data_IF_324266617056
#
_entry.id   IF_324266617056
#
_cell.length_a   1.000
_cell.length_b   1.000
_cell.length_c   1.000
_cell.angle_alpha   90.00
_cell.angle_beta   90.00
_cell.angle_gamma   90.00
#
_symmetry.space_group_name_H-M   'P 1'
#
loop_
_entity.id
_entity.type
_entity.pdbx_description
1 polymer ?
#
# COMPACT_ATOMS: atom_id res chain seq x y z
N UNK A 1 77.39 -14.78 8.13
CA UNK A 1 75.81 -14.21 8.01
C UNK A 1 75.24 -13.51 7.27
N UNK A 2 74.48 -13.56 6.27
CA UNK A 2 73.65 -12.67 5.41
C UNK A 2 72.31 -13.41 5.07
N UNK A 3 71.08 -13.28 5.69
CA UNK A 3 70.11 -13.70 5.45
C UNK A 3 69.56 -12.49 4.53
N UNK A 4 69.29 -13.34 3.15
CA UNK A 4 68.26 -11.75 2.31
C UNK A 4 66.50 -12.18 3.00
N UNK A 5 66.41 -11.26 3.00
CA UNK A 5 64.81 -11.19 3.81
C UNK A 5 63.94 -10.73 2.39
N UNK A 6 63.27 -11.57 1.28
CA UNK A 6 62.52 -11.10 0.87
C UNK A 6 61.11 -10.33 1.50
N UNK A 7 60.55 -9.02 1.03
CA UNK A 7 59.79 -8.21 1.44
C UNK A 7 58.43 -8.27 0.81
N UNK A 8 57.07 -9.59 1.04
CA UNK A 8 56.30 -9.67 0.49
C UNK A 8 55.40 -8.73 0.52
N UNK A 9 54.93 -7.54 -0.72
CA UNK A 9 54.17 -6.49 -0.40
C UNK A 9 52.86 -7.15 -0.36
N UNK A 10 52.32 -6.78 0.52
CA UNK A 10 50.56 -7.20 0.78
C UNK A 10 50.27 -5.95 0.45
N UNK A 11 49.53 -5.43 -0.95
CA UNK A 11 48.55 -4.90 -1.15
C UNK A 11 47.52 -4.81 -0.45
N UNK A 12 47.32 -4.10 0.13
CA UNK A 12 46.01 -3.80 0.89
C UNK A 12 44.55 -2.91 -0.49
N UNK A 13 43.85 -3.75 -0.67
CA UNK A 13 43.15 -3.38 -1.30
C UNK A 13 42.18 -2.64 -0.21
N UNK A 14 42.35 -0.91 -0.20
CA UNK A 14 41.10 -0.30 0.67
C UNK A 14 39.60 -0.54 -0.03
N UNK A 15 39.16 -1.56 0.07
CA UNK A 15 37.62 -1.27 -0.25
C UNK A 15 37.14 0.12 0.57
N UNK A 16 36.66 1.26 -0.15
CA UNK A 16 35.95 2.31 0.03
C UNK A 16 34.83 1.51 0.05
N UNK A 17 34.04 2.03 1.51
CA UNK A 17 32.86 1.74 1.51
C UNK A 17 31.59 2.06 0.74
N UNK A 18 31.18 1.13 -0.47
CA UNK A 18 29.83 1.69 -1.33
C UNK A 18 29.17 2.60 -0.79
N UNK A 19 29.22 4.18 -1.54
CA UNK A 19 27.88 5.01 -1.14
C UNK A 19 26.72 5.10 -1.83
N UNK A 20 25.35 5.05 -0.64
CA UNK A 20 24.05 4.43 -1.46
C UNK A 20 23.89 6.04 -2.23
N UNK A 21 23.57 5.85 -3.53
CA UNK A 21 22.81 6.73 -4.43
C UNK A 21 21.77 7.84 -3.68
N UNK A 22 21.98 8.87 -3.97
CA UNK A 22 20.69 9.82 -3.62
C UNK A 22 19.87 9.20 -4.73
N UNK A 23 18.37 9.05 -4.84
CA UNK A 23 17.16 9.00 -5.82
C UNK A 23 17.15 10.35 -6.50
N UNK A 24 17.09 11.17 -5.95
CA UNK A 24 17.49 12.42 -6.84
C UNK A 24 18.29 12.59 -7.73
N UNK A 25 19.46 12.12 -7.86
CA UNK A 25 20.80 11.88 -8.51
C UNK A 25 20.23 11.06 -9.81
N UNK A 26 19.70 9.70 -9.27
CA UNK A 26 19.55 8.73 -10.98
C UNK A 26 18.78 9.22 -12.08
N UNK A 27 19.38 8.80 -12.80
CA UNK A 27 18.99 9.66 -14.51
C UNK A 27 18.23 8.70 -14.83
N UNK A 28 16.93 8.34 -14.55
CA UNK A 28 16.09 7.92 -14.66
C UNK A 28 15.67 7.53 -16.29
N UNK A 29 16.03 8.17 -17.44
CA UNK A 29 16.00 8.24 -18.46
C UNK A 29 16.75 7.32 -19.28
N UNK A 30 17.69 6.92 -18.39
CA UNK A 30 18.96 5.31 -18.67
C UNK A 30 18.15 4.07 -18.35
N UNK A 31 16.85 4.59 -17.68
CA UNK A 31 16.15 3.41 -16.69
C UNK A 31 15.58 2.77 -17.76
N UNK A 32 15.05 1.67 -18.20
CA UNK A 32 14.03 1.32 -18.92
C UNK A 32 12.47 1.21 -18.15
N UNK A 33 11.24 1.81 -18.72
CA UNK A 33 10.05 1.70 -18.59
C UNK A 33 9.42 0.66 -18.73
N UNK A 34 8.63 -0.29 -18.14
CA UNK A 34 8.04 -1.04 -17.82
C UNK A 34 6.65 -0.17 -17.87
N UNK A 35 5.73 -0.64 -19.12
CA UNK A 35 4.30 -0.05 -18.66
C UNK A 35 3.47 -1.22 -18.60
N UNK A 36 2.84 -1.05 -17.14
CA UNK A 36 1.52 -1.93 -16.38
C UNK A 36 0.55 -1.45 -16.48
N UNK A 37 0.34 -2.65 -17.40
CA UNK A 37 -1.79 -2.20 -17.24
C UNK A 37 -2.36 -2.53 -15.97
N UNK A 38 -2.77 -1.24 -15.14
CA UNK A 38 -4.10 -1.56 -14.79
C UNK A 38 -5.14 -1.46 -14.86
N UNK A 39 -6.21 -2.35 -14.01
CA UNK A 39 -7.50 -2.65 -14.52
C UNK A 39 -8.31 -2.78 -12.96
N UNK A 40 -9.95 -1.93 -12.88
CA UNK A 40 -10.77 -1.71 -12.13
C UNK A 40 -11.07 -3.42 -11.86
N UNK A 41 -10.83 -4.07 -10.76
CA UNK A 41 -11.59 -5.62 -10.83
C UNK A 41 -12.50 -5.46 -10.33
N UNK A 42 -13.38 -4.64 -9.26
CA UNK A 42 -14.85 -4.61 -8.75
C UNK A 42 -14.44 -5.76 -7.26
N UNK A 43 -15.45 -6.63 -7.26
CA UNK A 43 -15.39 -7.61 -6.45
C UNK A 43 -15.36 -9.17 -6.56
N UNK A 44 -14.50 -9.16 -7.66
CA UNK A 44 -13.78 -10.34 -8.22
C UNK A 44 -13.18 -11.53 -7.38
N UNK A 45 -13.75 -12.11 -6.20
CA UNK A 45 -12.97 -12.48 -4.85
C UNK A 45 -12.35 -13.82 -5.31
N UNK A 46 -11.61 -14.22 -4.48
CA UNK A 46 -11.24 -16.10 -4.96
C UNK A 46 -12.06 -16.93 -4.79
N UNK A 47 -12.79 -17.13 -3.99
CA UNK A 47 -14.03 -17.85 -4.15
C UNK A 47 -15.03 -17.89 -5.19
N UNK A 48 -15.23 -16.52 -6.05
CA UNK A 48 -15.66 -16.54 -7.20
C UNK A 48 -14.83 -16.91 -8.40
N UNK A 49 -13.18 -16.90 -7.97
CA UNK A 49 -12.30 -17.65 -9.19
C UNK A 49 -12.51 -18.82 -9.60
N UNK A 50 -12.50 -19.55 -7.90
CA UNK A 50 -13.23 -21.18 -7.70
C UNK A 50 -14.51 -21.37 -8.54
N UNK A 51 -15.69 -20.29 -8.36
CA UNK A 51 -16.55 -21.36 -8.60
C UNK A 51 -16.65 -21.45 -10.25
N UNK A 52 -18.29 -22.34 -9.95
CA UNK A 52 -18.85 -22.48 -11.45
C UNK A 52 -19.36 -21.08 -12.13
N UNK A 53 -19.85 -19.70 -11.45
CA UNK A 53 -19.40 -18.78 -11.77
C UNK A 53 -18.27 -17.97 -12.62
N UNK A 54 -16.95 -18.41 -12.59
CA UNK A 54 -15.94 -18.06 -13.09
C UNK A 54 -15.92 -19.24 -14.38
N UNK A 55 -16.32 -18.41 -15.36
CA UNK A 55 -15.94 -19.29 -17.00
C UNK A 55 -14.46 -20.14 -16.83
N UNK A 56 -13.51 -19.58 -16.10
CA UNK A 56 -12.21 -20.41 -16.32
C UNK A 56 -11.89 -20.77 -14.86
N UNK A 57 -12.82 -21.45 -14.38
CA UNK A 57 -12.27 -21.77 -12.86
C UNK A 57 -11.91 -23.18 -12.86
N UNK A 58 -12.07 -24.05 -13.97
CA UNK A 58 -11.36 -25.41 -13.67
C UNK A 58 -10.04 -25.49 -14.11
N UNK A 59 -9.20 -24.12 -15.07
CA UNK A 59 -8.03 -24.06 -14.98
C UNK A 59 -7.38 -22.90 -13.68
N UNK A 60 -8.33 -22.39 -13.05
CA UNK A 60 -7.41 -21.86 -11.83
C UNK A 60 -7.61 -22.85 -11.08
N UNK A 61 -8.28 -23.88 -11.05
CA UNK A 61 -7.98 -25.03 -9.70
C UNK A 61 -7.27 -25.57 -10.17
N UNK A 62 -6.86 -25.81 -11.52
CA UNK A 62 -5.15 -26.45 -12.21
C UNK A 62 -3.97 -25.61 -12.04
N UNK A 63 -4.39 -24.65 -11.22
CA UNK A 63 -3.05 -23.39 -11.40
C UNK A 63 -2.54 -23.03 -12.45
N UNK A 64 -3.53 -22.76 -13.47
CA UNK A 64 -3.32 -21.94 -15.19
C UNK A 64 -2.88 -20.09 -13.63
N UNK A 65 -1.80 -19.69 -14.91
CA UNK A 65 -2.21 -18.40 -14.27
C UNK A 65 -3.34 -17.41 -14.84
N UNK A 66 -3.26 -15.91 -14.09
CA UNK A 66 -5.05 -15.40 -14.75
C UNK A 66 -4.33 -14.82 -15.90
N UNK A 67 -3.54 -14.35 -15.98
CA UNK A 67 -2.41 -13.94 -17.25
C UNK A 67 -2.64 -15.21 -18.51
N UNK A 68 -2.98 -16.53 -18.29
CA UNK A 68 -3.23 -17.52 -19.11
C UNK A 68 -4.13 -17.77 -20.11
N UNK A 69 -5.40 -16.86 -19.39
CA UNK A 69 -6.70 -16.41 -20.10
C UNK A 69 -6.74 -15.24 -20.62
N UNK A 70 -6.20 -14.15 -19.88
CA UNK A 70 -6.81 -12.57 -19.61
C UNK A 70 -5.41 -11.72 -20.30
N UNK A 71 -4.31 -12.34 -20.51
CA UNK A 71 -3.52 -11.41 -21.63
C UNK A 71 -3.89 -10.56 -22.53
N UNK A 72 -3.65 -9.40 -21.84
CA UNK A 72 -4.57 -7.94 -22.81
C UNK A 72 -5.45 -7.52 -22.89
N UNK A 73 -6.17 -8.66 -21.80
CA UNK A 73 -7.61 -8.16 -21.68
C UNK A 73 -8.32 -6.82 -20.74
N UNK A 74 -7.15 -6.52 -20.02
CA UNK A 74 -7.50 -5.53 -18.80
C UNK A 74 -8.25 -4.55 -19.15
N UNK A 75 -7.86 -3.79 -20.50
CA UNK A 75 -8.76 -2.83 -20.60
C UNK A 75 -10.59 -3.34 -20.64
N UNK A 76 -10.80 -4.32 -21.87
CA UNK A 76 -12.11 -5.30 -21.23
C UNK A 76 -12.41 -5.49 -19.98
N UNK A 77 -11.80 -5.93 -19.27
CA UNK A 77 -12.59 -6.38 -17.95
C UNK A 77 -13.02 -5.20 -17.10
N UNK A 78 -12.24 -4.35 -16.92
CA UNK A 78 -12.21 -2.95 -16.21
C UNK A 78 -13.42 -2.08 -17.19
N UNK A 79 -13.42 -2.38 -18.29
CA UNK A 79 -14.87 -1.29 -19.02
C UNK A 79 -15.86 -2.25 -18.88
N UNK A 80 -16.13 -3.48 -18.39
CA UNK A 80 -17.15 -4.57 -18.62
C UNK A 80 -17.45 -3.95 -16.66
N UNK A 81 -16.50 -4.31 -15.65
CA UNK A 81 -16.47 -3.88 -14.44
C UNK A 81 -17.43 -2.23 -14.05
N UNK A 82 -16.34 -1.53 -14.51
CA UNK A 82 -17.02 -0.11 -14.46
C UNK A 82 -18.40 0.29 -14.59
N UNK A 83 -18.92 -0.40 -15.29
CA UNK A 83 -20.63 -0.57 -16.31
C UNK A 83 -21.52 -1.12 -15.16
N UNK A 84 -21.22 -1.99 -13.83
CA UNK A 84 -21.91 -2.53 -12.95
C UNK A 84 -21.85 -3.87 -13.60
N UNK A 85 -22.50 -5.01 -12.23
CA UNK A 85 -23.25 -5.94 -12.85
C UNK A 85 -22.73 -7.02 -11.35
N UNK A 86 -22.96 -8.81 -11.34
CA UNK A 86 -23.08 -9.35 -10.32
C UNK A 86 -21.35 -8.99 -9.69
N UNK A 87 -20.38 -8.49 -10.25
CA UNK A 87 -19.03 -8.59 -9.92
C UNK A 87 -18.85 -7.10 -9.61
N UNK A 88 -19.98 -5.94 -9.98
CA UNK A 88 -19.93 -4.29 -9.66
C UNK A 88 -21.53 -4.27 -9.06
N UNK A 89 -21.61 -4.74 -8.17
CA UNK A 89 -23.36 -4.46 -7.54
C UNK A 89 -23.71 -2.68 -7.33
N UNK A 90 -22.53 -2.13 -7.06
CA UNK A 90 -22.66 -0.44 -6.75
C UNK A 90 -21.13 -0.07 -7.71
N UNK A 91 -21.45 0.18 -8.67
CA UNK A 91 -20.43 0.89 -9.93
C UNK A 91 -20.50 2.09 -9.18
N UNK A 92 -18.79 2.88 -9.28
CA UNK A 92 -18.43 4.14 -9.11
C UNK A 92 -18.70 4.90 -9.90
N UNK A 93 -19.19 6.15 -10.09
CA UNK A 93 -20.13 6.66 -11.28
C UNK A 93 -18.31 7.47 -12.17
N UNK A 94 -18.18 7.70 -13.01
CA UNK A 94 -16.78 8.17 -13.45
C UNK A 94 -15.71 7.35 -13.54
N UNK A 95 -15.37 6.40 -12.45
CA UNK A 95 -14.54 5.96 -12.31
C UNK A 95 -13.70 4.91 -13.49
N UNK A 96 -12.40 5.59 -13.53
CA UNK A 96 -11.54 4.85 -15.03
C UNK A 96 -11.61 3.38 -14.85
N UNK A 97 -11.88 2.93 -15.82
CA UNK A 97 -11.80 1.33 -15.82
C UNK A 97 -10.14 0.49 -15.93
N UNK A 98 -9.43 2.01 -16.40
CA UNK A 98 -8.26 1.24 -16.35
C UNK A 98 -6.62 2.27 -15.65
N UNK A 99 -5.74 1.84 -15.62
CA UNK A 99 -4.66 3.20 -15.71
C UNK A 99 -3.15 2.33 -16.65
N UNK A 100 -2.55 3.06 -16.38
CA UNK A 100 -1.32 2.64 -17.03
C UNK A 100 -0.62 3.00 -16.07
N UNK A 101 0.43 1.84 -15.55
CA UNK A 101 1.48 2.72 -14.37
C UNK A 101 3.00 2.20 -15.15
N UNK A 102 3.64 3.45 -15.13
CA UNK A 102 5.09 3.51 -15.46
C UNK A 102 5.98 2.81 -14.52
N UNK A 103 6.64 1.67 -14.47
CA UNK A 103 7.42 0.90 -13.65
C UNK A 103 9.30 1.06 -14.50
N UNK A 104 9.66 1.58 -13.37
CA UNK A 104 11.01 1.81 -13.47
C UNK A 104 11.83 1.06 -12.29
N UNK A 105 13.03 0.39 -12.43
CA UNK A 105 13.63 0.00 -11.63
C UNK A 105 15.20 0.09 -11.53
N UNK A 106 15.86 0.48 -10.11
CA UNK A 106 17.53 0.36 -10.35
C UNK A 106 17.82 -0.36 -9.37
N UNK A 107 19.41 -0.72 -8.63
CA UNK A 107 19.82 -0.69 -7.60
C UNK A 107 21.44 -0.71 -7.53
N UNK A 108 21.92 -0.26 -6.33
CA UNK A 108 23.28 -0.29 -6.44
C UNK A 108 23.12 -1.48 -5.37
N UNK A 109 24.46 -1.33 -4.44
CA UNK A 109 25.13 -2.95 -3.55
C UNK A 109 24.49 -2.81 -2.22
N UNK A 110 23.33 -1.47 -1.89
CA UNK A 110 22.85 -1.14 -0.61
C UNK A 110 21.15 -1.44 -0.69
N UNK A 111 20.77 -0.39 -2.05
CA UNK A 111 19.53 -0.18 -1.96
C UNK A 111 18.41 -0.59 -3.65
N UNK A 112 17.47 -0.95 -3.44
CA UNK A 112 16.65 -0.81 -4.60
C UNK A 112 16.21 0.53 -4.81
N UNK A 113 15.69 0.95 -5.80
CA UNK A 113 14.91 2.28 -6.33
C UNK A 113 13.95 2.11 -7.07
N UNK A 114 12.99 2.49 -6.88
CA UNK A 114 11.48 2.12 -7.54
C UNK A 114 10.67 3.07 -7.60
N UNK A 115 10.43 3.37 -9.55
CA UNK A 115 10.17 4.70 -10.02
C UNK A 115 8.80 4.16 -9.99
N UNK A 116 7.82 4.88 -10.06
CA UNK A 116 6.14 4.88 -10.44
C UNK A 116 5.84 5.98 -10.63
N UNK A 117 5.14 6.31 -12.26
CA UNK A 117 4.34 7.13 -12.93
C UNK A 117 2.61 6.68 -13.51
N UNK A 118 2.24 7.38 -12.80
CA UNK A 118 0.15 7.04 -13.41
C UNK A 118 -0.18 8.55 -13.39
N UNK A 119 -1.24 8.79 -14.29
CA UNK A 119 -2.32 9.95 -14.35
C UNK A 119 -3.23 9.57 -13.85
N UNK A 120 -3.48 10.59 -12.97
CA UNK A 120 -4.66 10.20 -11.75
C UNK A 120 -6.10 10.96 -12.25
N UNK A 121 -6.93 10.24 -11.94
CA UNK A 121 -7.99 10.38 -12.54
C UNK A 121 -8.81 12.26 -12.23
N UNK A 122 -8.64 12.57 -11.29
CA UNK A 122 -8.86 13.84 -10.63
C UNK A 122 -7.62 14.45 -11.04
N UNK A 123 -7.81 16.41 -11.30
CA UNK A 123 -7.12 17.56 -11.86
C UNK A 123 -6.52 17.64 -10.68
N UNK A 124 -6.24 17.16 -9.63
CA UNK A 124 -5.57 17.17 -8.31
C UNK A 124 -5.17 16.38 -7.65
N UNK A 125 -3.98 16.22 -6.65
CA UNK A 125 -3.73 15.23 -5.82
C UNK A 125 -4.17 14.56 -4.89
N UNK A 126 -4.67 13.49 -5.37
CA UNK A 126 -5.62 13.06 -3.55
C UNK A 126 -4.75 12.77 -2.29
N UNK A 127 -4.17 14.24 -2.07
CA UNK A 127 -3.67 14.44 -0.65
C UNK A 127 -4.68 14.52 0.95
N UNK A 128 -6.01 14.47 0.22
CA UNK A 128 -6.53 14.51 1.18
C UNK A 128 -7.02 13.29 2.15
N UNK A 129 -7.58 13.71 3.44
CA UNK A 129 -7.56 12.15 4.02
C UNK A 129 -8.88 12.47 5.49
N UNK A 130 -10.14 11.81 5.25
CA UNK A 130 -10.90 12.35 6.41
C UNK A 130 -10.57 13.11 7.55
N UNK A 131 -11.69 13.89 8.36
CA UNK A 131 -11.58 14.66 9.43
C UNK A 131 -12.22 14.25 10.23
N UNK A 132 -11.49 14.30 11.42
CA UNK A 132 -12.56 14.66 12.99
C UNK A 132 -13.33 16.08 12.75
N UNK A 133 -14.31 16.33 12.99
CA UNK A 133 -15.31 17.70 12.64
C UNK A 133 -16.12 17.62 13.99
N UNK A 134 -16.07 18.99 14.82
CA UNK A 134 -16.60 19.09 16.16
C UNK A 134 -17.91 19.73 15.51
N UNK A 135 -19.38 19.09 16.07
CA UNK A 135 -20.30 19.60 15.65
C UNK A 135 -21.27 20.59 16.86
N UNK A 136 -20.23 20.92 17.79
CA UNK A 136 -20.52 22.09 18.80
C UNK A 136 -20.59 21.13 19.95
N UNK A 137 -20.69 19.40 20.29
CA UNK A 137 -20.50 19.16 21.34
C UNK A 137 -19.79 17.72 21.21
N UNK A 138 -19.74 17.12 19.80
CA UNK A 138 -18.57 15.82 19.72
C UNK A 138 -17.79 16.05 18.71
N UNK A 139 -17.03 15.20 18.39
CA UNK A 139 -15.65 14.84 17.24
C UNK A 139 -16.44 14.08 16.67
N UNK A 140 -16.71 14.41 14.99
CA UNK A 140 -17.85 12.92 13.91
C UNK A 140 -16.33 13.43 12.79
N UNK A 141 -16.44 12.13 12.01
CA UNK A 141 -15.64 11.84 10.63
C UNK A 141 -16.60 12.63 10.07
N UNK A 142 -15.84 13.73 9.12
CA UNK A 142 -16.47 14.51 8.30
C UNK A 142 -14.91 14.18 6.90
N UNK A 143 -16.01 13.63 5.40
CA UNK A 143 -15.35 13.00 4.79
C UNK A 143 -14.98 11.38 4.86
N UNK A 144 -15.40 10.77 3.53
CA UNK A 144 -15.42 9.70 3.62
C UNK A 144 -15.51 8.90 2.12
N UNK A 145 -14.74 7.75 2.13
CA UNK A 145 -14.01 7.20 0.47
C UNK A 145 -15.45 7.43 -0.26
N UNK A 146 -15.43 6.99 -1.59
CA UNK A 146 -16.00 7.51 -2.61
C UNK A 146 -17.59 6.29 -2.74
N UNK A 147 -16.66 4.99 -1.92
CA UNK A 147 -17.35 3.67 -1.92
C UNK A 147 -18.52 3.43 -0.87
N UNK A 148 -17.98 4.15 0.12
CA UNK A 148 -18.86 5.05 1.13
C UNK A 148 -20.43 5.06 0.63
N UNK A 149 -21.51 4.22 1.61
CA UNK A 149 -22.93 4.38 1.20
C UNK A 149 -22.83 5.81 1.17
N UNK A 150 -22.74 6.73 2.79
CA UNK A 150 -22.83 8.17 3.04
C UNK A 150 -22.59 9.06 1.72
N UNK A 151 -21.10 8.62 1.22
CA UNK A 151 -21.34 9.17 0.34
C UNK A 151 -22.03 9.01 -1.37
N UNK A 152 -22.08 8.25 -1.70
CA UNK A 152 -23.10 7.68 -2.63
C UNK A 152 -24.53 8.25 -2.23
N UNK A 153 -25.32 8.29 -1.20
CA UNK A 153 -26.25 9.07 -0.86
C UNK A 153 -26.38 10.37 -0.83
N UNK A 154 -24.50 11.33 -1.05
CA UNK A 154 -24.79 12.41 -0.60
C UNK A 154 -25.03 13.37 0.77
N UNK A 155 -24.68 12.15 1.81
CA UNK A 155 -24.69 13.05 2.93
C UNK A 155 -23.42 13.48 3.40
N UNK A 156 -21.98 12.12 2.71
CA UNK A 156 -20.96 13.17 3.04
C UNK A 156 -20.06 13.17 1.89
N UNK A 157 -18.71 14.08 2.01
CA UNK A 157 -17.79 14.67 1.06
C UNK A 157 -16.74 13.02 0.30
N UNK A 158 -16.98 13.56 -0.33
CA UNK A 158 -15.84 12.05 -1.25
C UNK A 158 -14.46 12.94 -0.50
N UNK A 159 -13.75 12.01 -0.07
CA UNK A 159 -12.42 12.62 0.78
C UNK A 159 -11.54 10.70 0.66
N UNK A 160 -10.01 10.72 0.62
CA UNK A 160 -9.34 9.38 0.53
C UNK A 160 -8.13 10.01 -0.15
N UNK A 161 -7.11 9.63 0.55
CA UNK A 161 -6.05 9.83 0.10
C UNK A 161 -5.34 9.09 -1.21
N UNK A 162 -4.39 9.33 -2.45
CA UNK A 162 -4.09 8.46 -3.67
C UNK A 162 -2.81 7.62 -2.64
N UNK A 163 -3.01 6.41 -3.45
CA UNK A 163 -1.96 5.48 -3.03
C UNK A 163 -1.30 4.70 -4.03
N UNK A 164 -0.05 4.16 -3.57
CA UNK A 164 0.48 2.96 -4.54
C UNK A 164 0.49 2.04 -3.68
N UNK A 165 0.44 0.83 -3.90
CA UNK A 165 0.96 -0.47 -3.47
C UNK A 165 1.89 -1.34 -3.95
N UNK A 166 2.46 -2.09 -3.75
CA UNK A 166 3.93 -3.21 -4.55
C UNK A 166 3.47 -4.41 -2.87
N UNK A 167 3.01 -5.30 -4.01
CA UNK A 167 3.07 -6.76 -2.95
C UNK A 167 4.06 -7.46 -3.82
N UNK A 168 5.31 -8.18 -2.74
CA UNK A 168 6.07 -9.01 -3.64
C UNK A 168 6.49 -10.59 -2.57
N UNK A 169 6.67 -11.58 -3.41
CA UNK A 169 6.70 -12.51 -2.85
C UNK A 169 8.01 -13.39 -3.73
N UNK A 170 8.59 -13.76 -3.04
CA UNK A 170 9.70 -14.52 -3.39
C UNK A 170 10.30 -16.04 -3.71
N UNK A 171 9.17 -16.39 -4.12
CA UNK A 171 8.66 -17.84 -4.84
C UNK A 171 8.48 -18.59 -3.06
N UNK A 172 7.65 -18.21 -2.86
CA UNK A 172 7.42 -19.04 -1.24
C UNK A 172 5.99 -19.02 -0.76
N UNK A 173 5.18 -18.29 -1.70
CA UNK A 173 3.79 -18.58 -1.00
C UNK A 173 3.05 -19.01 -2.62
N UNK A 174 2.41 -20.38 -2.28
CA UNK A 174 2.12 -20.96 -3.40
C UNK A 174 0.69 -19.90 -4.20
N UNK A 175 1.11 -20.42 -5.18
CA UNK A 175 -0.02 -19.87 -6.43
C UNK A 175 0.32 -18.26 -6.24
N UNK A 176 1.55 -17.68 -5.86
CA UNK A 176 1.31 -15.69 -5.82
C UNK A 176 1.78 -15.83 -7.44
N UNK A 177 2.81 -16.53 -8.05
CA UNK A 177 3.25 -16.27 -8.88
C UNK A 177 2.29 -16.91 -10.24
N UNK A 178 1.15 -17.17 -10.24
CA UNK A 178 -0.37 -17.33 -10.97
C UNK A 178 -1.40 -16.70 -10.80
N UNK A 179 -1.94 -16.12 -9.31
CA UNK A 179 -2.94 -15.63 -8.98
C UNK A 179 -2.87 -14.27 -8.30
N UNK A 180 -1.24 -13.73 -8.23
CA UNK A 180 -0.90 -12.56 -7.75
C UNK A 180 -1.87 -12.02 -6.01
N UNK A 181 -2.28 -10.98 -6.34
CA UNK A 181 -3.22 -9.92 -5.22
C UNK A 181 -4.52 -11.22 -4.77
N UNK A 182 -4.91 -11.82 -6.36
CA UNK A 182 -6.21 -12.16 -6.04
C UNK A 182 -6.79 -13.89 -5.23
N UNK A 183 -5.15 -14.29 -4.51
CA UNK A 183 -5.15 -15.11 -3.71
C UNK A 183 -5.18 -14.47 -2.44
N UNK A 184 -5.58 -13.05 -2.09
CA UNK A 184 -5.75 -12.63 -1.01
C UNK A 184 -6.99 -11.20 -1.15
N UNK A 185 -7.48 -11.75 -1.52
CA UNK A 185 -9.19 -11.10 -2.29
C UNK A 185 -10.48 -12.37 -2.32
N UNK A 186 -11.13 -12.17 -0.72
CA UNK A 186 -11.38 -12.58 -0.04
C UNK A 186 -13.15 -11.80 0.01
N UNK A 187 -14.12 -12.98 0.13
CA UNK A 187 -15.54 -12.72 0.27
C UNK A 187 -15.27 -12.29 1.95
N UNK A 188 -16.25 -11.60 2.92
CA UNK A 188 -16.46 -11.09 3.90
C UNK A 188 -15.37 -9.99 4.37
N UNK A 189 -14.79 -9.64 3.23
CA UNK A 189 -13.75 -8.63 3.43
C UNK A 189 -14.59 -7.24 3.54
N UNK A 190 -13.48 -6.14 4.14
CA UNK A 190 -14.23 -4.89 3.67
C UNK A 190 -14.80 -4.37 2.37
N UNK A 191 -15.85 -4.53 2.04
CA UNK A 191 -16.46 -3.87 0.37
C UNK A 191 -16.33 -5.10 -0.60
N UNK A 192 -16.26 -6.47 0.04
CA UNK A 192 -16.31 -7.12 -0.82
C UNK A 192 -17.78 -7.93 -0.61
N UNK A 193 -18.09 -9.22 -1.26
CA UNK A 193 -19.28 -10.08 -1.24
C UNK A 193 -19.41 -10.31 0.75
N UNK A 194 -20.87 -10.43 1.36
CA UNK A 194 -20.84 -10.88 2.19
C UNK A 194 -19.87 -10.22 3.39
N UNK A 195 -19.82 -9.24 3.12
CA UNK A 195 -18.76 -8.73 4.29
C UNK A 195 -19.39 -8.47 5.81
N UNK A 196 -18.40 -9.45 6.61
CA UNK A 196 -18.20 -9.91 7.82
C UNK A 196 -19.08 -9.30 8.60
N UNK A 197 -19.84 -9.35 9.80
CA UNK A 197 -20.15 -8.61 10.83
C UNK A 197 -19.06 -8.08 12.05
N UNK A 198 -19.12 -6.88 11.64
CA UNK A 198 -18.05 -6.90 13.19
C UNK A 198 -18.23 -7.94 14.23
N UNK A 199 -19.10 -8.22 15.13
CA UNK A 199 -19.08 -8.74 16.29
C UNK A 199 -17.85 -10.49 15.59
N UNK A 200 -18.92 -10.85 14.35
CA UNK A 200 -18.11 -12.00 14.08
C UNK A 200 -16.56 -12.08 13.90
N UNK A 201 -16.08 -11.08 12.80
CA UNK A 201 -14.44 -10.39 13.16
C UNK A 201 -13.96 -10.10 14.31
N UNK A 202 -14.33 -9.75 15.28
CA UNK A 202 -13.92 -9.94 16.60
C UNK A 202 -13.82 -11.01 17.32
N UNK A 203 -14.66 -11.50 17.65
CA UNK A 203 -15.08 -13.15 17.94
C UNK A 203 -13.97 -13.87 17.42
N UNK A 204 -13.42 -13.98 15.88
CA UNK A 204 -12.58 -15.10 15.20
C UNK A 204 -11.36 -14.39 15.22
N UNK A 205 -11.31 -12.68 14.98
CA UNK A 205 -10.24 -12.56 14.03
C UNK A 205 -9.47 -11.50 15.15
N UNK A 206 -10.01 -11.09 16.19
CA UNK A 206 -9.87 -9.84 17.46
C UNK A 206 -9.94 -8.72 16.78
N UNK A 207 -10.10 -8.64 15.50
CA UNK A 207 -10.40 -7.37 14.57
C UNK A 207 -11.71 -6.56 14.73
N UNK A 208 -11.65 -5.38 14.11
CA UNK A 208 -13.04 -5.07 13.75
C UNK A 208 -13.34 -5.37 12.31
N UNK A 209 -12.75 -6.06 11.78
CA UNK A 209 -13.04 -6.34 9.94
C UNK A 209 -12.25 -7.66 9.39
N UNK A 210 -12.96 -8.31 8.17
CA UNK A 210 -11.72 -8.91 7.67
C UNK A 210 -11.28 -7.73 7.01
N UNK A 211 -9.49 -8.84 6.30
CA UNK A 211 -9.13 -7.84 5.44
C UNK A 211 -8.26 -8.83 4.75
N UNK A 212 -7.11 -8.60 3.62
CA UNK A 212 -6.25 -9.66 2.89
C UNK A 212 -5.66 -10.94 3.55
N UNK A 213 -5.94 -11.74 3.50
CA UNK A 213 -5.16 -12.89 4.31
C UNK A 213 -5.26 -13.99 3.10
N UNK A 214 -4.09 -15.01 3.32
CA UNK A 214 -3.54 -15.86 2.12
C UNK A 214 -3.93 -16.81 2.86
N UNK A 215 -4.88 -17.89 1.90
CA UNK A 215 -5.28 -19.15 1.80
C UNK A 215 -4.77 -20.29 2.40
N UNK A 216 -3.27 -20.53 2.78
CA UNK A 216 -2.52 -21.20 3.74
C UNK A 216 -2.57 -20.89 4.88
N UNK A 217 -2.79 -19.30 5.14
CA UNK A 217 -3.14 -19.42 6.99
C UNK A 217 -4.63 -19.97 7.43
N UNK A 218 -5.43 -20.37 6.46
CA UNK A 218 -7.04 -21.41 6.53
C UNK A 218 -6.63 -22.68 6.62
N UNK A 219 -7.40 -23.78 7.58
CA UNK A 219 -7.68 -25.06 7.55
C UNK A 219 -8.45 -25.31 6.39
N UNK A 220 -9.83 -24.34 6.12
CA UNK A 220 -10.56 -24.05 4.50
C UNK A 220 -9.80 -22.93 3.89
N UNK A 221 -9.15 -23.06 2.91
CA UNK A 221 -8.49 -21.73 1.92
C UNK A 221 -9.61 -20.81 1.71
N UNK A 222 -11.08 -20.80 1.80
CA UNK A 222 -12.06 -20.03 1.25
C UNK A 222 -12.93 -19.31 2.47
N UNK A 223 -12.61 -20.05 3.52
CA UNK A 223 -13.47 -19.79 4.73
C UNK A 223 -12.66 -18.60 5.79
N UNK A 224 -12.81 -17.41 5.94
CA UNK A 224 -12.20 -16.67 6.66
C UNK A 224 -12.11 -16.94 7.65
N UNK A 225 -13.31 -17.27 8.68
CA UNK A 225 -13.11 -18.41 9.82
C UNK A 225 -12.06 -19.08 10.51
N UNK A 226 -11.88 -19.99 9.74
CA UNK A 226 -11.38 -21.50 10.20
C UNK A 226 -9.49 -20.52 9.92
N UNK A 227 -9.10 -19.83 10.98
CA UNK A 227 -7.78 -19.49 10.66
C UNK A 227 -6.92 -20.46 11.66
N UNK A 228 -6.02 -20.76 11.17
CA UNK A 228 -4.90 -21.61 11.84
C UNK A 228 -4.30 -21.74 13.29
N UNK A 229 -3.76 -22.64 13.96
CA UNK A 229 -3.51 -21.61 15.34
C UNK A 229 -2.36 -20.87 15.22
N UNK A 230 -2.18 -20.21 16.53
CA UNK A 230 -0.79 -19.28 16.26
C UNK A 230 0.80 -20.11 15.96
N UNK A 231 0.86 -21.06 16.45
CA UNK A 231 1.99 -21.90 16.11
C UNK A 231 2.46 -22.24 14.59
N UNK A 232 0.91 -22.60 14.12
CA UNK A 232 1.03 -23.09 12.28
C UNK A 232 1.39 -21.82 11.74
N UNK A 233 0.33 -20.52 12.05
CA UNK A 233 0.66 -19.00 11.41
C UNK A 233 2.07 -18.83 11.78
N UNK A 234 3.08 -19.32 13.04
CA UNK A 234 4.06 -18.75 13.12
C UNK A 234 5.07 -19.33 12.44
N UNK A 235 5.18 -20.61 12.50
CA UNK A 235 5.70 -21.29 11.16
C UNK A 235 5.04 -21.20 10.16
N UNK A 236 4.50 -20.81 9.43
CA UNK A 236 4.09 -20.18 8.23
C UNK A 236 4.98 -19.25 7.91
N UNK A 237 4.96 -18.39 9.00
CA UNK A 237 6.26 -17.12 8.70
C UNK A 237 7.28 -17.05 8.77
N UNK A 238 7.68 -18.11 9.58
CA UNK A 238 9.63 -18.37 9.96
C UNK A 238 9.60 -19.31 8.34
N UNK A 239 8.80 -19.67 7.40
CA UNK A 239 8.90 -20.62 6.11
C UNK A 239 9.33 -19.75 5.45
N UNK A 240 8.99 -18.07 5.54
CA UNK A 240 8.24 -17.01 4.42
C UNK A 240 7.49 -17.53 3.86
N UNK A 241 6.31 -17.81 4.00
CA UNK A 241 4.84 -18.31 3.65
C UNK A 241 3.99 -16.86 3.73
N UNK A 242 4.52 -15.99 3.37
CA UNK A 242 3.67 -14.01 3.34
C UNK A 242 4.17 -14.05 2.53
N UNK A 243 2.96 -12.68 1.63
CA UNK A 243 3.44 -11.74 0.97
C UNK A 243 3.87 -10.16 1.41
N UNK A 244 5.07 -9.42 0.90
CA UNK A 244 5.55 -8.43 1.40
C UNK A 244 4.78 -6.99 1.15
N UNK A 245 3.83 -6.00 1.87
CA UNK A 245 2.79 -5.27 1.14
C UNK A 245 3.51 -4.25 1.59
N UNK A 246 4.00 -3.30 1.14
CA UNK A 246 4.67 -2.05 1.04
C UNK A 246 3.33 -0.83 -0.04
N UNK A 247 2.87 0.18 0.97
CA UNK A 247 2.68 0.88 0.38
C UNK A 247 3.01 2.51 0.49
N UNK A 248 3.33 3.52 -0.62
CA UNK A 248 3.01 4.46 -0.73
C UNK A 248 1.86 5.51 -0.59
N UNK A 249 1.79 6.42 0.43
CA UNK A 249 0.49 6.94 0.91
C UNK A 249 0.40 8.59 1.02
N UNK A 250 0.03 9.31 0.14
CA UNK A 250 -0.37 10.51 -0.28
C UNK A 250 -0.20 11.42 0.78
N UNK A 251 -1.42 11.33 1.62
CA UNK A 251 -1.53 11.65 3.26
C UNK A 251 -0.57 11.20 3.99
N UNK A 252 -0.65 9.51 4.29
CA UNK A 252 -0.29 9.16 5.83
C UNK A 252 1.22 9.44 5.84
N UNK A 253 1.63 9.33 4.84
CA UNK A 253 3.23 8.40 4.52
C UNK A 253 4.06 9.86 3.93
N UNK A 254 3.93 10.05 2.96
CA UNK A 254 4.92 10.84 2.18
C UNK A 254 5.11 12.00 2.55
N UNK A 255 4.54 13.30 3.74
CA UNK A 255 4.89 14.41 4.09
C UNK A 255 5.64 13.95 5.27
N UNK A 256 6.40 12.88 5.53
CA UNK A 256 7.15 12.44 6.62
C UNK A 256 8.22 11.59 5.92
N UNK A 257 8.40 11.48 4.43
CA UNK A 257 9.16 10.82 3.53
C UNK A 257 9.21 9.17 3.74
N UNK A 258 8.12 9.04 4.48
CA UNK A 258 7.77 7.63 4.67
C UNK A 258 7.10 6.55 3.63
N UNK A 259 6.81 4.92 3.65
CA UNK A 259 6.37 4.28 3.07
C UNK A 259 5.52 3.10 3.78
N UNK A 260 4.93 3.10 3.78
CA UNK A 260 4.11 1.97 4.97
C UNK A 260 4.76 0.96 4.62
N UNK A 261 4.79 0.04 5.80
CA UNK A 261 5.50 -1.44 5.42
C UNK A 261 4.41 -2.31 6.02
N UNK A 262 4.86 -3.43 5.07
CA UNK A 262 3.73 -4.70 6.15
C UNK A 262 3.45 -6.03 5.12
N UNK A 263 2.69 -6.98 5.90
CA UNK A 263 2.93 -8.07 4.78
C UNK A 263 1.35 -8.74 5.03
N UNK A 264 1.44 -9.42 4.49
CA UNK A 264 -0.27 -10.66 4.23
C UNK A 264 0.32 -11.97 4.33
N UNK A 265 -0.36 -12.71 5.90
CA UNK A 265 -0.90 -13.82 5.51
C UNK A 265 -1.82 -14.12 6.77
N UNK A 266 -2.10 -14.70 7.99
CA UNK A 266 -3.48 -14.48 8.20
C UNK A 266 -4.38 -13.55 8.41
N UNK A 267 -3.58 -12.44 8.05
CA UNK A 267 -4.37 -10.90 8.18
C UNK A 267 -3.67 -9.84 7.30
N UNK A 268 -3.97 -8.87 7.03
CA UNK A 268 -3.16 -7.55 6.80
C UNK A 268 -2.59 -7.21 7.92
N UNK A 269 -1.22 -7.07 8.05
CA UNK A 269 -0.52 -6.68 9.22
C UNK A 269 0.71 -6.10 8.66
N UNK A 270 0.69 -4.80 10.01
CA UNK A 270 1.79 -3.65 9.72
C UNK A 270 3.18 -4.40 9.94
N UNK A 271 4.31 -4.28 9.91
CA UNK A 271 5.62 -4.59 10.32
C UNK A 271 6.02 -4.21 11.55
N UNK A 272 6.84 -4.72 12.83
CA UNK A 272 6.93 -4.60 13.91
C UNK A 272 7.55 -3.31 14.00
N UNK A 273 7.00 -2.56 15.06
CA UNK A 273 7.62 -0.97 15.13
C UNK A 273 6.69 -0.12 14.78
N UNK A 274 7.29 1.30 14.97
CA UNK A 274 5.77 2.29 15.05
C UNK A 274 5.84 2.50 13.99
N UNK A 275 4.60 2.87 13.33
CA UNK A 275 4.11 3.45 12.17
C UNK A 275 4.53 5.00 11.72
N UNK A 276 4.09 5.58 10.14
CA UNK A 276 4.25 6.62 10.08
C UNK A 276 2.84 7.59 10.64
N UNK A 277 1.78 7.03 10.79
CA UNK A 277 1.13 7.45 11.07
C UNK A 277 0.41 6.61 12.08
N UNK A 278 -0.55 7.22 13.11
CA UNK A 278 -1.81 6.63 13.96
C UNK A 278 -2.89 8.00 14.48
N UNK A 279 -3.99 6.58 14.81
CA UNK A 279 -4.88 7.95 15.34
C UNK A 279 -4.84 8.75 15.80
N UNK A 280 -5.66 9.88 15.25
CA UNK A 280 -5.70 10.89 16.46
C UNK A 280 -7.13 11.03 17.15
N UNK A 281 -7.66 9.69 17.27
CA UNK A 281 -8.56 9.82 18.04
C UNK A 281 -8.12 9.19 19.79
N UNK A 282 -8.72 9.49 20.55
CA UNK A 282 -8.15 9.80 22.40
C UNK A 282 -9.55 8.59 22.25
N UNK A 283 -9.62 6.90 22.61
CA UNK A 283 -10.46 6.34 22.35
C UNK A 283 -11.70 6.28 23.75
N UNK A 284 -10.64 6.38 24.89
CA UNK A 284 -11.25 6.70 26.42
C UNK A 284 -11.86 8.11 26.20
N UNK A 285 -11.19 8.86 26.57
CA UNK A 285 -12.10 10.54 26.10
C UNK A 285 -12.46 10.77 24.85
N UNK A 286 -12.39 10.15 24.35
CA UNK A 286 -13.62 10.77 22.75
C UNK A 286 -13.33 11.89 22.28
N UNK A 287 -11.75 12.10 22.42
CA UNK A 287 -11.41 13.68 21.69
C UNK A 287 -10.43 13.43 21.24
N UNK A 288 -9.60 14.36 20.20
CA UNK A 288 -8.53 14.33 19.58
C UNK A 288 -7.07 14.25 20.34
N UNK A 289 -5.76 13.29 19.85
CA UNK A 289 -4.79 13.56 20.75
C UNK A 289 -3.89 14.97 20.35
N UNK A 290 -4.26 15.66 19.30
CA UNK A 290 -3.58 16.69 18.75
C UNK A 290 -4.40 17.49 18.12
N UNK A 291 -4.29 18.40 18.15
CA UNK A 291 -4.46 19.86 17.13
C UNK A 291 -3.24 20.48 16.52
N UNK A 292 -3.76 21.53 15.54
CA UNK A 292 -2.75 22.35 15.02
C UNK A 292 -2.12 23.42 16.01
N UNK A 293 -0.77 23.47 15.59
CA UNK A 293 -0.08 24.67 16.38
C UNK A 293 -0.80 26.06 15.95
N UNK A 294 -1.57 26.44 16.78
CA UNK A 294 -1.62 28.01 15.70
C UNK A 294 -0.66 28.97 15.38
N UNK A 295 0.46 29.48 16.13
CA UNK A 295 1.98 29.94 15.76
C UNK A 295 1.94 29.49 14.08
N UNK A 296 2.04 28.22 13.71
CA UNK A 296 3.07 27.49 12.81
C UNK A 296 1.89 27.01 11.70
N UNK A 297 0.94 26.76 11.94
CA UNK A 297 -0.34 26.67 11.16
C UNK A 297 -1.28 27.81 11.03
N UNK A 298 -1.59 29.02 11.33
CA UNK A 298 -1.90 30.02 11.87
C UNK A 298 -3.61 30.08 12.25
N UNK A 299 -3.49 28.90 12.53
CA UNK A 299 -5.11 28.36 13.01
C UNK A 299 -4.58 26.79 14.08
N UNK A 300 -6.08 26.92 15.00
CA UNK A 300 -5.47 25.31 15.61
C UNK A 300 -6.66 24.75 15.00
N UNK A 301 -7.52 24.95 13.83
CA UNK A 301 -7.92 24.19 12.89
C UNK A 301 -8.03 24.27 11.93
N UNK A 302 -8.91 23.22 10.55
CA UNK A 302 -8.65 23.92 9.41
C UNK A 302 -11.02 23.79 9.35
N UNK A 303 -11.56 23.93 8.42
CA UNK A 303 -12.78 24.07 8.25
C UNK A 303 -12.89 23.33 6.87
N UNK A 304 -14.20 23.26 6.57
CA UNK A 304 -14.63 22.27 5.45
C UNK A 304 -14.39 23.23 4.03
N UNK A 305 -14.11 24.54 4.25
CA UNK A 305 -14.11 25.97 3.33
C UNK A 305 -12.61 25.77 3.03
N UNK A 306 -11.76 25.13 3.95
CA UNK A 306 -10.10 25.43 3.55
C UNK A 306 -9.61 24.28 2.76
N UNK A 307 -10.72 23.38 2.73
CA UNK A 307 -10.30 21.90 2.43
C UNK A 307 -9.70 21.78 0.84
N UNK A 308 -8.39 21.43 0.47
CA UNK A 308 -7.47 21.72 -0.58
C UNK A 308 -7.03 23.09 -0.91
N UNK A 309 -7.12 23.97 -0.19
CA UNK A 309 -6.57 25.23 0.05
C UNK A 309 -5.43 25.32 1.20
N UNK A 310 -5.34 24.08 1.57
CA UNK A 310 -4.16 24.27 2.96
C UNK A 310 -3.11 22.53 2.83
N UNK A 311 -2.36 22.55 3.28
CA UNK A 311 -1.92 21.37 3.33
C UNK A 311 -2.82 20.56 4.55
N UNK A 312 -3.04 19.59 4.26
CA UNK A 312 -4.03 18.52 5.15
C UNK A 312 -3.07 17.81 6.37
N UNK A 313 -1.88 18.08 6.53
CA UNK A 313 -0.91 17.45 7.18
C UNK A 313 -1.08 17.63 8.83
N UNK A 314 -1.13 16.52 10.09
CA UNK A 314 -0.83 17.16 11.34
C UNK A 314 0.44 16.46 11.79
N UNK A 315 1.58 16.84 12.09
CA UNK A 315 2.83 16.15 12.32
C UNK A 315 3.26 16.75 13.09
N UNK A 316 3.40 15.76 14.50
CA UNK A 316 4.47 15.52 15.20
C UNK A 316 5.55 16.18 14.96
N UNK A 317 6.15 17.18 15.82
CA UNK A 317 7.71 18.26 16.49
C UNK A 317 7.46 19.14 14.95
N UNK A 318 6.66 19.22 13.99
CA UNK A 318 6.28 20.15 12.48
C UNK A 318 5.54 21.02 13.58
N UNK A 319 4.10 20.63 13.25
CA UNK A 319 2.84 21.89 13.28
C UNK A 319 1.59 21.06 14.12
N UNK A 320 1.96 19.91 15.01
CA UNK A 320 1.24 19.05 15.59
C UNK A 320 1.51 19.71 17.28
N UNK A 321 0.40 19.92 18.60
CA UNK A 321 0.51 20.24 19.34
C UNK A 321 -0.27 19.14 20.38
N UNK A 322 -0.34 18.68 21.48
CA UNK A 322 -1.18 18.00 22.35
C UNK A 322 -2.93 18.88 22.40
N UNK A 323 -3.62 18.04 22.16
CA UNK A 323 -5.07 18.84 22.36
C UNK A 323 -5.13 19.65 23.39
N UNK A 324 -5.90 20.53 23.34
CA UNK A 324 -6.31 21.32 24.20
C UNK A 324 -7.83 21.80 24.54
N UNK A 325 -8.73 20.81 25.32
CA UNK A 325 -10.29 21.09 25.18
C UNK A 325 -10.65 22.28 25.59
N UNK A 326 -9.86 23.12 26.36
CA UNK A 326 -10.31 24.72 26.63
C UNK A 326 -9.96 25.47 25.41
N UNK A 327 -9.34 25.59 24.42
CA UNK A 327 -9.30 26.20 23.36
C UNK A 327 -10.14 26.51 22.92
N UNK A 328 -11.53 26.77 23.24
CA UNK A 328 -12.54 27.37 22.51
C UNK A 328 -13.45 27.03 21.38
N UNK A 329 -13.23 25.58 20.88
CA UNK A 329 -13.51 24.46 19.84
C UNK A 329 -15.14 25.58 19.31
N UNK A 330 -14.94 25.40 18.20
CA UNK A 330 -16.01 25.96 17.25
C UNK A 330 -17.16 24.90 16.43
N UNK A 331 -18.50 24.77 16.33
CA UNK A 331 -19.00 23.70 15.44
C UNK A 331 -18.40 24.05 13.75
N UNK A 332 -17.85 22.82 13.21
CA UNK A 332 -17.55 23.14 12.10
C UNK A 332 -15.67 22.91 12.22
N UNK A 333 -15.02 23.18 13.10
CA UNK A 333 -13.70 23.31 13.31
C UNK A 333 -13.54 21.91 13.19
N UNK A 334 -12.19 21.45 12.49
CA UNK A 334 -11.59 20.37 11.84
C UNK A 334 -10.76 19.82 11.95
N UNK A 335 -9.82 18.95 12.61
CA UNK A 335 -8.59 18.26 12.93
C UNK A 335 -8.45 17.11 12.01
N UNK A 336 -7.07 16.93 11.49
CA UNK A 336 -7.18 15.34 10.60
C UNK A 336 -7.14 14.31 11.79
N UNK A 337 -7.82 13.34 10.70
CA UNK A 337 -8.14 12.31 11.63
C UNK A 337 -6.68 10.88 11.90
N UNK A 338 -5.75 11.50 11.36
CA UNK A 338 -4.27 10.97 11.80
C UNK A 338 -3.40 11.69 11.55
N UNK A 339 -2.42 11.03 13.14
CA UNK A 339 -1.27 12.36 12.81
C UNK A 339 -0.26 11.73 12.52
N UNK A 340 0.64 12.06 12.12
CA UNK A 340 2.45 11.91 11.03
C UNK A 340 3.35 11.68 12.70
N UNK A 341 4.18 11.02 11.98
CA UNK A 341 5.23 10.95 12.77
C UNK A 341 6.57 10.08 12.19
N UNK A 342 8.07 9.74 12.58
CA UNK A 342 8.91 9.11 11.85
C UNK A 342 8.10 7.77 12.50
N UNK A 343 8.57 6.73 11.62
CA UNK A 343 8.24 5.51 11.99
C UNK A 343 10.08 4.71 12.89
N UNK A 344 9.78 3.46 12.89
CA UNK A 344 10.67 3.22 13.74
C UNK A 344 10.57 1.52 13.73
N UNK A 345 12.00 0.70 13.77
CA UNK A 345 11.82 -0.57 13.32
C UNK A 345 11.74 -0.94 12.05
N UNK A 346 11.05 -2.00 11.74
CA UNK A 346 11.08 -2.73 10.32
C UNK A 346 10.08 -1.82 10.00
N UNK A 347 8.80 -1.29 10.58
CA UNK A 347 8.14 -0.54 9.81
C UNK A 347 8.82 0.58 9.49
N UNK A 348 10.07 1.44 10.09
CA UNK A 348 10.81 2.37 8.96
C UNK A 348 11.61 2.16 8.15
N UNK A 349 11.75 0.84 7.25
CA UNK A 349 12.99 0.20 6.39
C UNK A 349 12.39 0.78 4.86
N UNK A 350 11.51 1.63 4.50
CA UNK A 350 11.13 2.07 3.11
C UNK A 350 11.19 3.86 3.50
N UNK A 351 12.05 3.95 2.78
CA UNK A 351 11.73 5.53 2.25
C UNK A 351 11.18 6.00 1.35
N UNK A 352 10.17 7.19 0.84
CA UNK A 352 9.59 7.62 -0.22
C UNK A 352 9.27 8.86 -0.40
N UNK A 353 9.43 9.06 -1.63
CA UNK A 353 8.79 10.74 -2.28
C UNK A 353 7.91 10.64 -3.57
N UNK A 354 6.95 11.47 -3.15
CA UNK A 354 5.88 11.44 -3.99
C UNK A 354 5.69 12.64 -4.51
N UNK A 355 5.84 12.91 -5.94
CA UNK A 355 5.33 14.17 -6.31
C UNK A 355 4.17 14.41 -7.29
N UNK A 356 3.40 15.39 -7.39
CA UNK A 356 2.60 15.83 -8.49
C UNK A 356 2.49 16.74 -8.77
N UNK A 357 2.36 16.24 -10.64
CA UNK A 357 2.37 17.42 -11.53
C UNK A 357 1.86 17.20 -12.62
N UNK A 358 1.02 17.84 -13.22
CA UNK A 358 0.53 18.40 -14.66
C UNK A 358 -0.42 17.10 -14.77
N UNK A 359 -1.17 16.55 -13.56
CA UNK A 359 -2.12 15.33 -13.38
C UNK A 359 -1.38 14.06 -13.48
N UNK A 360 0.06 13.70 -13.09
CA UNK A 360 0.82 12.85 -13.30
C UNK A 360 1.15 12.43 -11.72
N UNK A 361 1.22 11.36 -10.70
CA UNK A 361 1.96 11.08 -9.54
C UNK A 361 2.99 11.24 -10.39
N UNK A 362 4.39 11.21 -9.95
CA UNK A 362 5.39 10.48 -9.73
C UNK A 362 6.29 9.97 -8.31
N UNK A 363 6.44 8.62 -8.09
CA UNK A 363 6.64 8.09 -7.09
C UNK A 363 8.06 7.59 -6.91
N UNK A 364 9.03 7.58 -5.96
CA UNK A 364 10.58 6.95 -5.86
C UNK A 364 10.39 6.43 -4.49
N UNK A 365 10.67 5.21 -4.32
CA UNK A 365 10.72 4.52 -3.29
C UNK A 365 12.33 4.02 -3.42
N UNK A 366 12.74 3.95 -1.86
CA UNK A 366 14.29 3.70 -1.82
C UNK A 366 14.06 2.67 -0.92
N UNK A 367 14.33 1.09 -1.27
CA UNK A 367 14.27 0.40 0.01
C UNK A 367 15.46 -0.26 0.21
N UNK A 368 16.32 -0.90 1.29
CA UNK A 368 17.30 -1.53 1.26
C UNK A 368 17.28 -2.90 0.63
N UNK A 369 17.81 -3.52 0.04
CA UNK A 369 18.48 -4.53 -0.74
C UNK A 369 18.21 -6.10 0.26
N UNK A 370 19.17 -5.64 1.26
CA UNK A 370 19.48 -6.91 2.36
C UNK A 370 18.62 -6.93 3.40
N UNK A 371 17.03 -6.45 3.67
CA UNK A 371 16.49 -6.59 4.66
C UNK A 371 16.37 -7.50 5.16
N UNK A 372 16.99 -7.71 6.47
CA UNK A 372 17.34 -8.90 7.55
C UNK A 372 15.98 -9.31 8.63
N UNK A 373 14.54 -8.46 8.19
CA UNK A 373 13.87 -8.79 9.52
C UNK A 373 12.99 -9.65 8.68
N UNK A 374 11.85 -10.73 9.99
CA UNK A 374 11.57 -11.61 9.97
C UNK A 374 10.02 -11.34 8.87
N UNK A 375 9.67 -10.02 8.94
CA UNK A 375 8.57 -9.48 8.42
C UNK A 375 8.69 -9.02 6.66
N UNK A 376 9.79 -8.86 6.08
CA UNK A 376 9.97 -8.44 5.02
C UNK A 376 10.56 -9.90 3.79
N UNK A 377 10.53 -9.43 2.78
CA UNK A 377 11.28 -10.05 1.17
C UNK A 377 12.34 -9.16 1.10
N UNK A 378 13.67 -9.82 1.71
CA UNK A 378 14.97 -9.58 0.82
C UNK A 378 15.06 -9.40 -0.32
N UNK A 379 15.62 -8.57 -1.25
CA UNK A 379 16.03 -8.37 -2.26
C UNK A 379 17.41 -9.16 -2.15
N UNK A 380 17.88 -9.32 -3.44
CA UNK A 380 19.52 -9.79 -4.20
C UNK A 380 19.82 -9.51 -5.75
N UNK A 381 20.98 -9.35 -5.85
CA UNK A 381 21.65 -9.35 -6.91
C UNK A 381 21.37 -10.46 -8.47
N UNK A 382 21.00 -11.45 -9.27
CA UNK A 382 20.18 -11.80 -9.85
C UNK A 382 18.84 -12.34 -9.66
N UNK A 383 18.26 -12.12 -8.61
CA UNK A 383 17.23 -12.67 -7.89
C UNK A 383 16.08 -12.63 -8.57
N UNK A 384 14.83 -12.27 -9.03
CA UNK A 384 13.66 -12.75 -9.52
C UNK A 384 12.42 -12.82 -8.87
N UNK A 385 11.22 -12.07 -9.02
CA UNK A 385 10.42 -11.84 -7.72
C UNK A 385 8.84 -11.56 -8.37
N UNK A 386 8.39 -12.37 -7.94
CA UNK A 386 6.60 -12.42 -8.08
C UNK A 386 5.88 -11.01 -7.97
N UNK A 387 5.69 -10.04 -8.59
CA UNK A 387 4.58 -9.01 -7.71
C UNK A 387 3.92 -8.09 -8.16
N UNK A 388 2.95 -7.78 -7.85
CA UNK A 388 1.58 -7.35 -8.18
C UNK A 388 1.62 -5.89 -7.34
N UNK A 389 1.06 -4.75 -8.70
CA UNK A 389 1.01 -3.37 -8.28
C UNK A 389 -0.81 -2.92 -8.15
N UNK A 390 -1.13 -1.94 -7.07
CA UNK A 390 -2.35 -1.11 -7.06
C UNK A 390 -1.94 0.22 -7.24
N UNK A 391 -3.00 0.86 -7.69
CA UNK A 391 -3.37 2.25 -7.41
C UNK A 391 -4.51 2.52 -6.52
N UNK A 392 -4.32 3.30 -6.06
CA UNK A 392 -5.68 4.09 -5.49
C UNK A 392 -5.81 5.47 -6.09
N UNK A 393 -6.89 5.66 -6.60
CA UNK A 393 -6.86 7.07 -7.05
C UNK A 393 -8.68 7.39 -6.95
N UNK A 394 -8.46 8.61 -6.82
CA UNK A 394 -9.49 9.19 -7.23
C UNK A 394 -10.86 9.00 -5.26
N UNK A 395 -10.31 8.99 -4.25
CA UNK A 395 -10.61 9.06 -3.26
C UNK A 395 -11.57 7.93 -2.78
N UNK A 396 -10.77 7.06 -3.48
CA UNK A 396 -11.52 5.55 -3.06
C UNK A 396 -10.33 4.54 -2.27
N UNK A 397 -10.86 3.55 -1.92
CA UNK A 397 -9.90 2.68 -0.90
C UNK A 397 -10.87 1.23 -1.19
N UNK A 398 -10.57 0.39 -0.48
CA UNK A 398 -10.98 -1.16 -0.60
C UNK A 398 -10.82 -1.77 -1.96
N UNK A 399 -11.88 -1.86 -2.33
CA UNK A 399 -12.10 -2.70 -3.89
C UNK A 399 -12.01 -2.07 -4.89
N UNK A 400 -11.89 -0.88 -5.00
CA UNK A 400 -11.83 0.16 -6.03
C UNK A 400 -10.92 1.09 -6.24
N UNK A 401 -9.45 -0.10 -6.35
CA UNK A 401 -8.52 0.21 -6.66
C UNK A 401 -8.40 -0.41 -8.25
N UNK A 402 -7.01 0.02 -8.77
CA UNK A 402 -6.79 -0.91 -10.03
C UNK A 402 -5.64 -1.69 -9.25
N UNK A 403 -5.94 -2.97 -10.31
CA UNK A 403 -4.96 -3.45 -9.98
C UNK A 403 -4.10 -4.41 -11.29
N UNK A 404 -2.76 -5.20 -11.42
CA UNK A 404 -2.25 -5.51 -12.12
C UNK A 404 -2.48 -6.82 -12.06
N UNK A 405 -2.44 -7.95 -12.86
CA UNK A 405 -1.98 -9.46 -13.09
C UNK A 405 -1.05 -9.30 -12.71
N UNK A 406 -0.07 -10.36 -12.08
CA UNK A 406 1.12 -10.58 -11.65
C UNK A 406 2.11 -10.12 -12.68
N UNK A 407 3.51 -9.96 -12.26
CA UNK A 407 5.05 -9.07 -12.92
C UNK A 407 5.60 -9.62 -12.43
N UNK A 408 6.60 -10.30 -13.14
CA UNK A 408 8.23 -10.40 -12.13
C UNK A 408 9.11 -9.03 -12.26
N UNK A 409 9.78 -9.08 -11.29
CA UNK A 409 10.93 -8.22 -11.01
C UNK A 409 12.10 -9.06 -10.52
N UNK A 410 13.55 -8.58 -11.55
CA UNK A 410 14.52 -9.03 -11.77
C UNK A 410 15.82 -8.12 -11.52
N UNK A 411 16.61 -8.24 -10.57
CA UNK A 411 17.55 -7.85 -9.81
C UNK A 411 18.67 -8.00 -10.79
N UNK A 412 19.69 -7.49 -11.87
CA UNK A 412 20.36 -7.95 -12.64
C UNK A 412 19.84 -9.75 -13.01
N UNK A 413 18.78 -10.10 -13.60
CA UNK A 413 18.38 -11.06 -14.02
C UNK A 413 16.76 -10.42 -15.61
N UNK A 414 16.23 -11.22 -15.98
CA UNK A 414 15.40 -11.41 -17.05
C UNK A 414 14.48 -11.34 -16.50
N UNK A 415 13.62 -10.53 -16.27
CA UNK A 415 11.92 -10.61 -15.75
C UNK A 415 11.31 -9.42 -16.27
N UNK A 416 9.99 -9.40 -16.62
CA UNK A 416 8.92 -8.12 -16.86
C UNK A 416 9.23 -6.96 -16.61
N UNK A 417 10.14 -6.85 -15.56
CA UNK A 417 10.43 -5.37 -15.20
C UNK A 417 12.42 -5.74 -14.04
N UNK A 418 13.23 -5.03 -15.23
CA UNK A 418 14.24 -5.51 -15.19
C UNK A 418 15.09 -3.91 -14.40
N UNK A 419 15.10 -4.59 -13.01
CA UNK A 419 16.17 -3.40 -12.13
C UNK A 419 17.14 -3.43 -13.07
N UNK A 420 18.30 -1.89 -13.20
CA UNK A 420 19.14 -1.76 -13.99
C UNK A 420 20.20 -1.50 -12.37
N UNK A 421 21.37 -2.14 -12.45
CA UNK A 421 22.25 -2.30 -11.22
C UNK A 421 23.39 -0.79 -11.84
N UNK A 422 23.10 0.24 -10.60
CA UNK A 422 23.63 1.77 -10.55
C UNK A 422 25.05 1.46 -10.63
N UNK A 423 25.98 2.05 -11.05
CA UNK A 423 27.52 1.60 -11.06
C UNK A 423 27.87 3.01 -10.13
#
# INVERSE_FOLDING_TARGET
MMKRALLASLTAIAMAPAVAADPATINWTKIPAATVPLFYPGQSSYEWLLSDKHPGAQGIQANLPCAGCHQGQEKKLGESLVKGGPLEPSPVKGKDATKELKVQAAYDDKNAYLRFQWKTNANKPGIEYPYYRFDGKEWKVYGEPRLNKSVQEGKQVAMYEDRLTLMIDDGKVPGFDKQGCWLTCHTGERDMPNVAAKADAQKVLKKNDVRKYLPASRTNPSDWTTVKSPDEIAKLKAEGGFVDLIQWRAHRSNPVGGVDDGYVLEYRNFDKGKNHFASNMDNEKKVPKFMYDAKKFKSKATTAKDVGKRDPFLITGVNAVPFDPAAGWKEGDMVPRYYLQPAEGSAADNKGAGTWKGGMWTVVITRPLGLANPDDKAFKDGGVYSVGFAVHDDNITTRGHHVSFVKTLGFGAKADIQAVKLK
#
